data_IF_987495213460
#
_entry.id   IF_987495213460
#
_cell.length_a   1.000
_cell.length_b   1.000
_cell.length_c   1.000
_cell.angle_alpha   90.00
_cell.angle_beta   90.00
_cell.angle_gamma   90.00
#
_symmetry.space_group_name_H-M   'P 1'
#
loop_
_entity.id
_entity.type
_entity.pdbx_description
1 polymer ?
#
# COMPACT_ATOMS: atom_id res chain seq x y z
N UNK A 1 -45.60 13.61 20.31
CA UNK A 1 -45.30 13.92 21.59
C UNK A 1 -46.03 15.26 21.84
N UNK A 2 -46.63 15.51 23.52
CA UNK A 2 -46.70 16.44 23.70
C UNK A 2 -46.10 17.31 23.87
N UNK A 3 -47.37 18.96 24.00
CA UNK A 3 -46.74 19.77 24.61
C UNK A 3 -47.72 20.98 24.04
N UNK A 4 -48.84 21.30 25.10
CA UNK A 4 -48.91 21.86 26.62
C UNK A 4 -48.02 22.76 26.53
N UNK A 5 -48.41 23.59 27.53
CA UNK A 5 -47.72 25.23 27.91
C UNK A 5 -47.76 25.95 26.97
N UNK A 6 -49.23 27.55 27.21
CA UNK A 6 -49.21 27.67 28.65
C UNK A 6 -50.06 29.15 28.72
N UNK A 7 -51.15 29.12 28.57
CA UNK A 7 -51.79 30.24 29.11
C UNK A 7 -50.81 31.63 29.87
N UNK A 8 -50.59 32.90 29.69
CA UNK A 8 -50.19 33.60 30.49
C UNK A 8 -50.80 35.00 30.43
N UNK A 9 -51.81 35.30 31.10
CA UNK A 9 -52.42 36.61 31.53
C UNK A 9 -51.17 37.58 31.98
N UNK A 10 -51.31 38.86 31.16
CA UNK A 10 -50.71 39.68 31.66
C UNK A 10 -51.31 41.01 31.26
N UNK A 11 -52.16 41.31 32.64
CA UNK A 11 -52.98 42.80 33.03
C UNK A 11 -51.89 43.95 33.14
N UNK A 12 -52.16 45.22 32.50
CA UNK A 12 -51.34 46.22 32.97
C UNK A 12 -51.38 46.93 31.71
N UNK A 13 -52.22 48.15 31.87
CA UNK A 13 -51.69 49.56 31.55
C UNK A 13 -51.66 49.94 30.10
N UNK A 14 -52.54 50.65 28.98
CA UNK A 14 -52.11 51.11 28.12
C UNK A 14 -51.41 52.59 28.47
N UNK A 15 -50.73 53.39 28.56
CA UNK A 15 -50.17 54.59 28.46
C UNK A 15 -50.30 55.30 27.19
N UNK A 16 -52.03 55.54 27.48
CA UNK A 16 -52.72 56.68 26.58
C UNK A 16 -52.05 58.20 26.59
N UNK A 17 -51.00 58.37 26.06
CA UNK A 17 -50.28 59.83 25.58
C UNK A 17 -51.46 60.57 24.74
N UNK A 18 -52.27 61.51 24.91
CA UNK A 18 -53.05 62.13 24.43
C UNK A 18 -53.09 63.90 24.28
N UNK A 19 -52.44 63.48 22.71
CA UNK A 19 -52.73 64.81 21.56
C UNK A 19 -52.57 66.04 21.99
N UNK A 20 -51.27 66.36 21.50
CA UNK A 20 -50.71 68.03 21.25
C UNK A 20 -50.95 68.19 19.77
N UNK A 21 -52.05 68.90 19.51
CA UNK A 21 -52.59 69.89 18.26
C UNK A 21 -52.40 69.84 17.11
N UNK A 22 -52.99 70.07 16.16
CA UNK A 22 -53.13 70.77 14.96
C UNK A 22 -53.46 69.53 13.73
N UNK A 23 -54.13 68.92 13.62
CA UNK A 23 -55.18 68.32 12.76
C UNK A 23 -55.77 67.17 13.01
N UNK A 24 -57.22 67.53 12.86
CA UNK A 24 -58.15 66.79 12.75
C UNK A 24 -58.62 65.27 12.58
N UNK A 25 -57.33 64.58 12.02
CA UNK A 25 -57.29 63.17 11.57
C UNK A 25 -56.70 62.56 12.45
N UNK A 26 -57.11 61.36 12.98
CA UNK A 26 -56.54 60.71 13.66
C UNK A 26 -55.68 59.51 12.90
N UNK A 27 -54.72 60.22 12.73
CA UNK A 27 -53.64 59.48 11.89
C UNK A 27 -53.40 58.14 12.56
N UNK A 28 -53.12 57.78 13.68
CA UNK A 28 -53.13 56.36 14.24
C UNK A 28 -54.11 55.35 14.16
N UNK A 29 -55.42 55.96 14.24
CA UNK A 29 -56.51 55.09 13.86
C UNK A 29 -56.39 54.60 12.64
N UNK A 30 -56.20 55.90 11.57
CA UNK A 30 -56.43 55.70 10.34
C UNK A 30 -54.96 54.89 9.79
N UNK A 31 -54.05 55.28 10.41
CA UNK A 31 -52.32 54.40 10.60
C UNK A 31 -52.90 52.95 10.80
N UNK A 32 -53.70 52.61 11.60
CA UNK A 32 -54.14 51.26 12.33
C UNK A 32 -54.87 50.59 11.17
N UNK A 33 -55.77 51.08 10.75
CA UNK A 33 -57.00 50.52 10.01
C UNK A 33 -56.42 49.95 8.45
N UNK A 34 -55.74 51.23 8.02
CA UNK A 34 -54.59 51.05 7.11
C UNK A 34 -53.66 49.77 7.20
N UNK A 35 -52.50 49.75 8.34
CA UNK A 35 -52.37 48.21 8.72
C UNK A 35 -52.58 46.99 8.98
N UNK A 36 -54.14 47.36 9.55
CA UNK A 36 -54.61 45.63 9.43
C UNK A 36 -55.54 45.34 8.23
N UNK A 37 -56.13 46.19 7.22
CA UNK A 37 -56.33 45.95 5.92
C UNK A 37 -55.11 45.64 5.46
N UNK A 38 -53.56 45.66 5.22
CA UNK A 38 -52.62 45.54 5.10
C UNK A 38 -52.61 44.12 5.55
N UNK A 39 -52.30 44.47 6.78
CA UNK A 39 -52.22 42.69 7.56
C UNK A 39 -52.94 41.53 7.27
N UNK A 40 -54.10 42.03 6.54
CA UNK A 40 -55.04 41.31 6.62
C UNK A 40 -54.87 40.71 5.07
N UNK A 41 -54.08 41.30 4.06
CA UNK A 41 -53.24 41.25 2.77
C UNK A 41 -52.23 40.21 2.93
N UNK A 42 -51.11 40.76 4.00
CA UNK A 42 -50.01 39.67 3.83
C UNK A 42 -51.02 38.42 4.84
N UNK A 43 -51.44 38.19 5.77
CA UNK A 43 -52.10 36.80 6.15
C UNK A 43 -52.56 35.99 5.09
N UNK A 44 -53.03 36.68 4.37
CA UNK A 44 -53.75 35.82 3.05
C UNK A 44 -52.67 35.69 2.03
N UNK A 45 -51.98 36.51 1.57
CA UNK A 45 -50.10 35.63 1.50
C UNK A 45 -49.61 34.83 1.79
N UNK A 46 -49.68 34.91 2.80
CA UNK A 46 -49.07 34.04 4.40
C UNK A 46 -49.81 32.71 3.74
N UNK A 47 -50.95 32.64 4.36
CA UNK A 47 -52.14 31.71 4.01
C UNK A 47 -51.83 30.81 2.66
N UNK A 48 -52.01 31.49 1.70
CA UNK A 48 -51.39 30.92 0.23
C UNK A 48 -50.13 30.01 0.49
N UNK A 49 -48.79 30.74 0.92
CA UNK A 49 -47.61 30.36 0.75
C UNK A 49 -47.78 28.79 1.60
N UNK A 50 -48.14 29.00 2.53
CA UNK A 50 -48.67 27.73 3.76
C UNK A 50 -49.27 26.45 3.11
N UNK A 51 -50.01 26.81 2.25
CA UNK A 51 -50.97 25.97 1.57
C UNK A 51 -50.40 25.39 0.48
N UNK A 52 -49.26 26.37 -0.62
CA UNK A 52 -48.81 25.80 -1.57
C UNK A 52 -47.26 24.58 -0.57
N UNK A 53 -46.86 25.54 0.26
CA UNK A 53 -45.57 24.07 0.93
C UNK A 53 -46.20 23.11 1.11
N UNK A 54 -47.49 23.00 1.69
CA UNK A 54 -48.54 21.55 2.35
C UNK A 54 -48.46 20.99 0.84
N UNK A 55 -48.72 21.65 -0.38
CA UNK A 55 -49.42 21.06 -1.56
C UNK A 55 -47.73 19.95 -1.87
N UNK A 56 -46.65 20.85 -2.03
CA UNK A 56 -45.80 20.50 -2.48
C UNK A 56 -44.93 19.70 -1.67
N UNK A 57 -45.17 19.74 -0.19
CA UNK A 57 -44.49 18.36 0.49
C UNK A 57 -45.11 17.26 0.16
N UNK A 58 -46.99 17.46 0.08
CA UNK A 58 -47.62 16.10 0.00
C UNK A 58 -47.45 15.53 -1.73
N UNK A 59 -46.88 16.04 -2.71
CA UNK A 59 -46.45 16.24 -3.84
C UNK A 59 -45.33 15.18 -3.73
N UNK A 60 -44.60 15.83 -3.18
CA UNK A 60 -42.85 15.55 -2.96
C UNK A 60 -42.86 13.57 -2.27
N UNK A 61 -43.77 13.91 -1.32
CA UNK A 61 -44.29 12.27 -0.85
C UNK A 61 -44.87 11.34 -1.62
N UNK A 62 -45.69 11.63 -2.45
CA UNK A 62 -46.23 10.90 -2.92
C UNK A 62 -45.75 10.39 -4.28
N UNK A 63 -44.16 11.61 -5.00
CA UNK A 63 -43.62 11.41 -5.80
C UNK A 63 -42.31 9.97 -5.00
N UNK A 64 -42.01 9.87 -4.19
CA UNK A 64 -40.95 9.58 -3.46
C UNK A 64 -42.11 7.66 -3.22
N UNK A 65 -43.35 7.94 -3.32
CA UNK A 65 -43.41 6.56 -2.48
C UNK A 65 -43.95 6.01 -4.44
N UNK A 66 -44.18 6.92 -5.28
CA UNK A 66 -44.09 6.17 -6.62
C UNK A 66 -43.16 5.71 -6.95
N UNK A 67 -42.02 6.38 -7.31
CA UNK A 67 -40.69 5.81 -7.54
C UNK A 67 -40.30 4.71 -6.28
N UNK A 68 -40.46 4.34 -5.46
CA UNK A 68 -39.67 3.47 -4.47
C UNK A 68 -40.89 2.19 -5.22
N UNK A 69 -42.72 2.61 -5.49
CA UNK A 69 -42.81 1.26 -5.78
C UNK A 69 -42.48 0.97 -7.26
N UNK A 70 -41.95 2.06 -8.02
CA UNK A 70 -41.75 1.34 -9.70
C UNK A 70 -40.26 0.73 -9.49
N UNK A 71 -39.13 1.32 -8.63
CA UNK A 71 -37.50 1.07 -8.65
C UNK A 71 -37.62 -0.13 -8.04
N UNK A 72 -38.36 -0.42 -6.35
CA UNK A 72 -38.35 -1.67 -5.93
C UNK A 72 -39.23 -2.51 -6.43
N UNK A 73 -40.33 -2.66 -6.62
CA UNK A 73 -41.78 -3.72 -6.75
C UNK A 73 -41.80 -3.79 -8.40
N UNK A 74 -42.25 -2.72 -8.98
CA UNK A 74 -42.82 -3.21 -9.93
C UNK A 74 -41.45 -3.06 -11.36
N UNK A 75 -40.62 -2.38 -11.09
CA UNK A 75 -39.28 -2.52 -11.75
C UNK A 75 -38.30 -3.96 -11.54
N UNK A 76 -38.63 -4.89 -10.53
CA UNK A 76 -37.69 -6.27 -10.43
C UNK A 76 -38.58 -7.38 -11.05
N UNK A 77 -40.34 -7.17 -10.86
CA UNK A 77 -41.13 -8.33 -11.20
C UNK A 77 -41.68 -7.66 -13.01
N UNK A 78 -40.79 -6.84 -13.89
CA UNK A 78 -41.32 -6.73 -14.90
C UNK A 78 -40.01 -7.63 -15.72
N UNK A 79 -38.98 -7.83 -14.90
CA UNK A 79 -37.81 -8.77 -15.77
C UNK A 79 -38.16 -10.30 -15.74
N UNK A 80 -38.01 -11.31 -16.86
CA UNK A 80 -38.42 -12.61 -16.89
C UNK A 80 -37.28 -12.98 -16.28
N UNK A 81 -36.09 -12.71 -15.98
CA UNK A 81 -35.17 -13.29 -14.67
C UNK A 81 -35.81 -13.79 -13.66
N UNK A 82 -36.88 -13.15 -13.02
CA UNK A 82 -37.33 -12.95 -11.78
C UNK A 82 -37.90 -14.15 -11.35
N UNK A 83 -38.23 -14.70 -12.68
CA UNK A 83 -39.30 -16.04 -12.68
C UNK A 83 -38.95 -16.97 -12.94
N UNK A 84 -37.96 -17.13 -13.58
CA UNK A 84 -36.56 -18.05 -14.14
C UNK A 84 -35.83 -18.58 -13.07
N UNK A 85 -36.13 -18.28 -11.94
CA UNK A 85 -35.22 -18.84 -10.71
C UNK A 85 -35.22 -19.79 -10.49
N UNK A 86 -33.93 -20.84 -9.97
CA UNK A 86 -34.13 -22.57 -9.74
C UNK A 86 -33.57 -22.30 -8.13
N UNK A 87 -34.00 -23.77 -7.42
CA UNK A 87 -33.82 -24.23 -6.70
C UNK A 87 -33.35 -25.43 -6.69
N UNK A 88 -31.91 -25.56 -6.30
CA UNK A 88 -31.00 -27.07 -6.30
C UNK A 88 -31.89 -27.31 -4.68
N UNK A 89 -31.91 -28.63 -4.32
CA UNK A 89 -31.67 -29.43 -3.31
C UNK A 89 -31.05 -30.94 -3.22
N UNK A 90 -30.51 -30.85 -1.92
CA UNK A 90 -29.78 -32.18 -1.81
C UNK A 90 -30.56 -33.23 -0.64
N UNK A 91 -30.09 -34.33 -0.97
CA UNK A 91 -30.35 -35.38 -0.33
C UNK A 91 -30.09 -35.70 0.89
N UNK A 92 -28.38 -34.97 1.10
CA UNK A 92 -28.05 -34.58 2.19
C UNK A 92 -26.79 -33.65 1.99
N UNK A 93 -26.81 -32.32 2.81
CA UNK A 93 -27.07 -31.22 2.57
C UNK A 93 -25.22 -31.24 3.58
N UNK A 94 -24.98 -32.36 4.29
CA UNK A 94 -23.74 -32.09 5.19
C UNK A 94 -22.59 -32.62 4.37
N UNK A 95 -22.78 -33.37 3.14
CA UNK A 95 -21.67 -33.93 2.29
C UNK A 95 -21.36 -33.06 1.15
N UNK A 96 -22.60 -32.90 0.61
CA UNK A 96 -23.00 -31.43 -0.66
C UNK A 96 -23.96 -30.47 -0.68
N UNK A 97 -23.35 -29.27 -0.74
CA UNK A 97 -24.67 -28.70 -0.92
C UNK A 97 -24.73 -27.73 -2.92
N UNK A 98 -25.59 -27.65 -3.27
CA UNK A 98 -25.66 -27.19 -4.51
C UNK A 98 -26.68 -25.70 -4.75
N UNK A 99 -26.18 -24.98 -5.95
CA UNK A 99 -27.16 -23.28 -6.14
C UNK A 99 -27.00 -23.60 -7.63
N UNK A 100 -28.39 -23.46 -7.79
CA UNK A 100 -28.62 -23.36 -9.22
C UNK A 100 -28.84 -22.41 -9.82
N UNK A 101 -28.28 -21.53 -11.05
CA UNK A 101 -28.34 -20.43 -11.70
C UNK A 101 -29.47 -20.46 -12.49
N UNK A 102 -30.20 -19.20 -12.99
CA UNK A 102 -31.43 -19.30 -13.48
C UNK A 102 -31.18 -20.13 -15.16
N UNK A 103 -30.25 -20.18 -15.93
CA UNK A 103 -29.77 -20.92 -17.10
C UNK A 103 -29.49 -22.84 -17.14
N UNK A 104 -29.61 -23.37 -15.39
CA UNK A 104 -29.36 -24.42 -15.14
C UNK A 104 -30.30 -25.49 -15.57
N UNK A 105 -30.04 -26.30 -16.46
CA UNK A 105 -31.17 -27.66 -16.79
C UNK A 105 -31.95 -28.30 -15.35
N UNK A 106 -32.99 -28.10 -15.45
CA UNK A 106 -34.15 -28.58 -14.51
C UNK A 106 -33.98 -30.21 -14.53
N UNK A 107 -33.83 -31.07 -13.63
CA UNK A 107 -33.63 -32.50 -13.53
C UNK A 107 -33.13 -33.15 -12.02
N UNK A 108 -32.83 -34.24 -11.83
CA UNK A 108 -32.62 -34.93 -11.15
C UNK A 108 -31.22 -35.57 -11.18
N UNK A 109 -30.03 -35.44 -10.21
CA UNK A 109 -28.65 -35.16 -10.52
C UNK A 109 -28.31 -36.30 -9.66
N UNK A 110 -27.44 -37.45 -9.89
CA UNK A 110 -27.00 -38.58 -9.18
C UNK A 110 -24.92 -38.26 -8.90
N UNK A 111 -24.97 -37.89 -7.41
CA UNK A 111 -23.57 -37.40 -7.45
C UNK A 111 -22.84 -38.40 -6.76
N UNK A 112 -21.81 -38.88 -6.30
CA UNK A 112 -21.22 -39.83 -5.93
C UNK A 112 -19.47 -38.26 -5.68
N UNK A 113 -19.56 -38.75 -4.25
CA UNK A 113 -18.16 -37.66 -3.81
C UNK A 113 -16.99 -38.84 -3.92
N UNK A 114 -16.00 -39.39 -4.32
CA UNK A 114 -14.96 -40.08 -4.02
C UNK A 114 -13.78 -39.13 -3.06
N UNK A 115 -13.55 -37.76 -3.53
CA UNK A 115 -12.39 -37.61 -3.07
C UNK A 115 -12.42 -35.93 -2.77
N UNK A 116 -12.07 -35.72 -1.68
CA UNK A 116 -12.02 -33.96 -1.78
C UNK A 116 -11.07 -33.34 -1.89
N UNK A 117 -10.88 -32.02 -3.19
CA UNK A 117 -9.76 -31.78 -3.87
C UNK A 117 -9.33 -30.92 -2.11
N UNK A 118 -7.62 -31.29 -2.26
CA UNK A 118 -7.03 -30.38 -1.15
C UNK A 118 -5.82 -30.06 -2.06
N UNK A 119 -5.09 -28.64 -1.20
CA UNK A 119 -4.13 -28.20 -1.53
C UNK A 119 -3.14 -28.45 -1.54
N UNK A 120 -2.07 -28.17 -2.07
CA UNK A 120 -0.56 -29.03 -1.82
C UNK A 120 0.18 -27.88 -0.49
N UNK A 121 0.48 -29.06 0.36
CA UNK A 121 1.15 -27.89 1.24
C UNK A 121 2.66 -28.97 1.24
N UNK A 122 3.64 -27.82 2.10
CA UNK A 122 4.98 -28.34 1.84
C UNK A 122 5.19 -28.03 3.74
N UNK A 123 5.54 -28.90 4.33
CA UNK A 123 6.58 -28.61 5.93
C UNK A 123 7.84 -28.83 5.75
N UNK A 124 9.00 -27.60 5.52
CA UNK A 124 10.16 -28.35 6.15
C UNK A 124 10.79 -28.89 7.11
N UNK A 125 11.65 -29.62 7.22
CA UNK A 125 12.46 -29.81 8.18
C UNK A 125 12.57 -29.16 9.00
N UNK A 126 13.46 -29.13 9.80
CA UNK A 126 14.29 -27.85 11.04
C UNK A 126 15.15 -27.43 10.50
N UNK A 127 15.49 -26.35 9.87
CA UNK A 127 16.42 -25.87 9.70
C UNK A 127 17.49 -25.30 10.31
N UNK A 128 18.76 -25.02 10.26
CA UNK A 128 19.93 -24.62 11.14
C UNK A 128 20.74 -23.49 10.77
N UNK A 129 21.72 -22.93 10.69
CA UNK A 129 22.73 -22.05 10.34
C UNK A 129 24.12 -22.62 10.88
N UNK A 130 24.57 -23.02 9.84
CA UNK A 130 25.77 -23.49 10.23
C UNK A 130 26.78 -22.57 9.68
N UNK A 131 27.73 -22.35 10.92
CA UNK A 131 28.96 -21.62 10.82
C UNK A 131 29.97 -22.90 11.03
N UNK A 132 31.28 -22.50 10.04
CA UNK A 132 32.63 -23.07 10.17
C UNK A 132 33.30 -22.16 10.74
N UNK A 133 34.08 -22.43 12.09
CA UNK A 133 35.12 -21.58 12.36
C UNK A 133 36.11 -21.75 11.73
N UNK A 134 37.53 -21.06 11.65
CA UNK A 134 38.67 -21.33 11.20
C UNK A 134 39.52 -22.50 11.88
N UNK A 135 39.22 -23.44 13.01
CA UNK A 135 39.58 -24.91 13.26
C UNK A 135 38.98 -25.98 12.27
N UNK A 136 37.51 -25.51 11.36
CA UNK A 136 37.15 -26.42 10.89
C UNK A 136 35.77 -27.07 12.09
N UNK A 137 35.40 -26.85 12.94
CA UNK A 137 34.43 -26.51 13.87
C UNK A 137 33.26 -26.08 13.44
N UNK A 138 32.17 -27.18 12.71
CA UNK A 138 30.72 -26.98 12.69
C UNK A 138 30.03 -26.45 13.94
N UNK A 139 29.22 -25.34 13.97
CA UNK A 139 28.57 -24.80 15.00
C UNK A 139 26.76 -24.65 14.15
N UNK A 140 26.15 -25.21 15.23
CA UNK A 140 24.80 -25.19 14.78
C UNK A 140 24.06 -24.09 15.12
N UNK A 141 23.33 -22.90 14.54
CA UNK A 141 22.63 -21.81 15.61
C UNK A 141 21.06 -21.72 14.83
N UNK A 142 20.33 -21.16 16.14
CA UNK A 142 19.13 -21.05 15.93
C UNK A 142 18.65 -19.96 14.39
N UNK A 143 17.90 -20.06 13.26
CA UNK A 143 17.53 -19.64 12.44
C UNK A 143 16.39 -18.16 12.56
N UNK A 144 16.61 -16.97 12.31
CA UNK A 144 15.77 -16.41 11.91
C UNK A 144 15.28 -15.52 11.05
N UNK A 145 14.40 -15.07 11.03
CA UNK A 145 13.69 -14.20 9.29
C UNK A 145 15.05 -13.28 8.98
N UNK A 146 16.19 -12.77 9.95
CA UNK A 146 16.83 -11.97 9.06
C UNK A 146 18.29 -12.85 8.75
N UNK A 147 18.08 -14.25 8.82
CA UNK A 147 19.44 -15.15 8.61
C UNK A 147 19.77 -15.21 7.78
N UNK A 148 20.81 -15.19 6.74
CA UNK A 148 20.89 -14.89 5.23
C UNK A 148 21.32 -16.78 4.94
N UNK A 149 20.71 -16.47 3.61
CA UNK A 149 20.70 -17.56 3.19
C UNK A 149 21.67 -18.57 2.63
N UNK A 150 22.81 -17.98 2.68
CA UNK A 150 24.37 -18.66 2.61
C UNK A 150 24.73 -19.43 4.31
N UNK A 151 23.90 -19.15 5.30
CA UNK A 151 24.43 -19.59 6.27
C UNK A 151 23.51 -21.06 6.52
N UNK A 152 22.56 -21.43 5.29
CA UNK A 152 22.14 -22.22 5.02
C UNK A 152 22.21 -23.01 4.22
N UNK A 153 23.84 -23.03 3.68
CA UNK A 153 24.58 -23.57 2.95
C UNK A 153 24.53 -23.14 1.24
N UNK A 154 23.19 -21.79 0.94
CA UNK A 154 23.35 -21.50 -0.37
C UNK A 154 24.45 -20.87 -0.36
N UNK A 155 24.77 -20.90 -2.05
CA UNK A 155 25.81 -20.30 -2.92
C UNK A 155 25.63 -19.31 -2.71
N UNK A 156 26.36 -17.78 -2.39
CA UNK A 156 26.41 -16.01 -2.56
C UNK A 156 27.20 -15.72 -4.13
N UNK A 157 27.16 -16.91 -4.46
CA UNK A 157 28.60 -16.42 -6.15
C UNK A 157 27.69 -15.55 -6.78
N UNK A 158 26.38 -15.55 -6.64
CA UNK A 158 25.61 -14.74 -7.67
C UNK A 158 25.11 -15.06 -8.70
N UNK A 159 24.90 -16.20 -8.97
CA UNK A 159 24.30 -16.95 -10.00
C UNK A 159 23.31 -17.96 -9.40
N UNK A 160 23.02 -18.44 -8.46
CA UNK A 160 22.01 -19.22 -7.69
C UNK A 160 20.91 -18.29 -8.08
N UNK A 161 19.65 -18.79 -8.17
CA UNK A 161 18.42 -18.63 -8.50
C UNK A 161 17.55 -19.52 -8.09
N UNK A 162 16.43 -19.43 -6.46
CA UNK A 162 15.24 -19.75 -7.03
C UNK A 162 14.51 -19.43 -7.32
N UNK A 163 13.93 -20.62 -8.12
CA UNK A 163 12.40 -20.61 -9.33
C UNK A 163 11.23 -21.04 -8.12
N UNK A 164 10.16 -19.90 -8.10
CA UNK A 164 9.34 -20.50 -7.64
C UNK A 164 8.00 -20.35 -8.86
N UNK A 165 7.57 -21.30 -9.01
CA UNK A 165 6.31 -21.42 -9.92
C UNK A 165 4.73 -21.63 -9.25
N UNK A 166 4.01 -21.19 -9.43
CA UNK A 166 2.52 -21.51 -8.48
C UNK A 166 1.60 -21.09 -9.74
N UNK A 167 0.80 -22.55 -10.58
CA UNK A 167 0.20 -22.16 -11.50
C UNK A 167 0.62 -21.69 -12.46
N UNK A 168 0.50 -20.13 -13.70
CA UNK A 168 1.03 -19.62 -14.28
C UNK A 168 1.75 -18.71 -14.11
N UNK A 169 2.12 -18.30 -12.57
CA UNK A 169 2.87 -17.37 -12.05
C UNK A 169 4.06 -18.07 -12.10
N UNK A 170 5.62 -17.05 -12.04
CA UNK A 170 6.97 -17.84 -11.81
C UNK A 170 7.72 -16.23 -11.22
N UNK A 171 7.95 -16.73 -9.75
CA UNK A 171 9.10 -15.64 -9.34
C UNK A 171 10.43 -16.42 -9.15
N UNK A 172 11.39 -15.56 -9.56
CA UNK A 172 13.12 -15.97 -9.65
C UNK A 172 13.38 -15.23 -8.70
N UNK A 173 14.04 -15.43 -7.54
CA UNK A 173 14.70 -15.02 -6.20
C UNK A 173 16.20 -15.50 -6.58
N UNK A 174 17.22 -14.28 -6.69
CA UNK A 174 18.40 -14.38 -6.69
C UNK A 174 19.00 -14.54 -5.73
N UNK A 175 19.84 -15.37 -5.20
CA UNK A 175 20.80 -15.49 -4.08
C UNK A 175 21.99 -15.12 -4.25
N UNK A 176 22.28 -14.14 -3.15
CA UNK A 176 23.88 -13.02 -3.05
C UNK A 176 23.95 -13.38 -1.14
N UNK A 177 25.05 -12.51 -1.00
CA UNK A 177 25.44 -12.36 0.69
C UNK A 177 24.25 -12.00 1.61
N UNK A 178 23.23 -11.08 0.89
CA UNK A 178 22.37 -10.34 1.34
C UNK A 178 21.22 -11.14 1.73
N UNK A 179 20.45 -11.87 0.98
CA UNK A 179 19.39 -12.71 0.27
C UNK A 179 19.26 -13.27 2.00
N UNK A 180 17.97 -12.85 2.96
CA UNK A 180 17.16 -13.74 3.69
C UNK A 180 16.19 -14.91 3.74
N UNK A 181 16.01 -15.26 4.68
CA UNK A 181 14.89 -15.92 5.28
C UNK A 181 13.52 -15.26 4.76
N UNK A 182 14.00 -14.06 4.97
CA UNK A 182 12.63 -13.05 5.10
C UNK A 182 12.28 -12.81 3.39
N UNK A 183 13.09 -12.83 2.66
CA UNK A 183 13.29 -12.57 1.27
C UNK A 183 12.89 -14.12 0.70
N UNK A 184 13.02 -14.85 0.96
CA UNK A 184 12.62 -16.28 0.43
C UNK A 184 10.96 -16.47 0.66
N UNK A 185 10.74 -16.19 2.24
CA UNK A 185 8.80 -15.97 2.27
C UNK A 185 8.57 -15.39 1.73
N UNK A 186 8.98 -13.84 1.52
CA UNK A 186 7.93 -12.90 0.40
C UNK A 186 8.39 -13.72 -1.09
N UNK A 187 9.04 -13.72 -1.50
CA UNK A 187 8.99 -14.25 -3.13
C UNK A 187 8.28 -15.79 -3.29
N UNK A 188 8.14 -16.50 -2.06
CA UNK A 188 6.86 -17.21 -2.40
C UNK A 188 5.61 -17.19 -1.87
N UNK A 189 5.20 -16.07 -1.21
CA UNK A 189 4.06 -15.17 -0.91
C UNK A 189 3.75 -14.34 -2.30
N UNK A 190 5.23 -13.55 -2.85
CA UNK A 190 4.64 -13.12 -4.31
C UNK A 190 4.49 -13.97 -5.26
N UNK A 191 4.76 -15.07 -5.32
CA UNK A 191 4.40 -16.04 -6.16
C UNK A 191 2.57 -16.91 -6.21
N UNK A 192 2.09 -16.15 -5.06
CA UNK A 192 0.74 -16.37 -4.56
C UNK A 192 0.38 -17.43 -3.64
N UNK A 193 1.92 -17.80 -2.87
CA UNK A 193 1.76 -18.90 -2.06
C UNK A 193 1.44 -18.70 -0.53
N UNK A 194 0.65 -19.55 0.18
CA UNK A 194 0.66 -19.02 1.90
C UNK A 194 2.36 -19.64 2.30
N UNK A 195 2.80 -18.66 2.62
CA UNK A 195 4.35 -19.22 3.50
C UNK A 195 4.65 -18.48 4.32
N UNK A 196 5.11 -19.04 5.35
CA UNK A 196 5.51 -18.28 6.92
C UNK A 196 6.63 -19.30 7.59
N UNK A 197 7.64 -18.49 8.19
CA UNK A 197 8.80 -19.65 8.45
C UNK A 197 8.40 -19.14 10.70
N UNK A 198 8.68 -20.11 10.65
CA UNK A 198 8.45 -20.26 12.46
C UNK A 198 9.79 -20.42 12.94
N UNK A 199 10.50 -19.30 13.70
CA UNK A 199 11.72 -19.12 13.93
C UNK A 199 11.59 -19.66 15.41
N UNK A 200 11.02 -20.09 16.25
CA UNK A 200 10.49 -20.94 17.38
C UNK A 200 10.61 -22.61 17.02
N UNK A 201 9.94 -23.20 15.94
CA UNK A 201 10.36 -24.19 15.57
C UNK A 201 11.53 -24.27 14.69
N UNK A 202 12.25 -23.14 13.99
CA UNK A 202 13.01 -23.63 12.90
C UNK A 202 12.32 -23.85 11.69
N UNK A 203 11.23 -23.73 11.10
CA UNK A 203 10.22 -24.62 9.92
C UNK A 203 9.80 -23.50 9.00
N UNK A 204 9.81 -23.69 7.84
CA UNK A 204 8.94 -23.22 6.56
C UNK A 204 7.62 -24.30 6.54
N UNK A 205 6.49 -23.28 6.34
CA UNK A 205 5.14 -23.96 5.85
C UNK A 205 4.65 -23.09 4.85
N UNK A 206 4.52 -23.61 3.97
CA UNK A 206 4.28 -23.49 2.66
C UNK A 206 3.03 -24.44 2.12
N UNK A 207 2.15 -23.10 1.50
CA UNK A 207 0.77 -24.08 1.08
C UNK A 207 0.37 -23.47 -0.05
N UNK A 208 -0.37 -23.95 -1.32
CA UNK A 208 -1.04 -23.44 -2.28
C UNK A 208 -2.09 -22.74 -1.37
N UNK A 209 -2.73 -21.34 -2.31
CA UNK A 209 -4.25 -20.87 -1.94
C UNK A 209 -5.47 -21.87 -2.77
N UNK A 210 -5.14 -22.39 -3.77
CA UNK A 210 -6.08 -23.25 -3.86
C UNK A 210 -5.93 -24.74 -4.02
N UNK A 211 -7.35 -25.32 -4.08
CA UNK A 211 -7.05 -26.87 -3.97
C UNK A 211 -7.07 -27.30 -5.34
N UNK A 212 -6.80 -28.64 -5.15
CA UNK A 212 -6.69 -29.31 -6.63
C UNK A 212 -5.20 -29.26 -7.24
N UNK A 213 -5.20 -30.09 -8.51
CA UNK A 213 -3.63 -30.84 -8.83
C UNK A 213 -3.32 -29.15 -9.71
N UNK A 214 -4.19 -28.34 -10.38
CA UNK A 214 -3.74 -26.99 -11.16
C UNK A 214 -3.40 -26.27 -10.46
N UNK A 215 -3.49 -25.93 -8.49
CA UNK A 215 -2.93 -25.45 -7.45
C UNK A 215 -1.49 -25.66 -7.33
N UNK A 216 -0.82 -26.74 -7.94
CA UNK A 216 -0.10 -26.99 -7.85
C UNK A 216 1.25 -25.94 -7.61
N UNK A 217 2.66 -26.29 -7.21
CA UNK A 217 3.21 -25.66 -6.70
C UNK A 217 5.14 -26.40 -6.26
N UNK A 218 5.87 -25.61 -7.34
CA UNK A 218 7.12 -25.90 -7.59
C UNK A 218 8.06 -24.89 -6.87
N UNK A 219 9.28 -25.47 -6.27
CA UNK A 219 10.45 -24.69 -6.01
C UNK A 219 11.81 -25.40 -5.71
N UNK A 220 12.52 -24.98 -7.35
CA UNK A 220 13.68 -25.22 -7.68
C UNK A 220 15.08 -24.24 -7.43
N UNK A 221 15.98 -24.69 -7.17
CA UNK A 221 17.31 -24.06 -7.37
C UNK A 221 17.59 -24.51 -8.77
N UNK A 222 18.04 -23.01 -9.28
CA UNK A 222 18.74 -23.20 -11.03
C UNK A 222 20.02 -22.37 -10.74
N UNK A 223 21.03 -22.59 -11.90
CA UNK A 223 21.92 -22.04 -12.11
C UNK A 223 21.89 -20.88 -13.15
N UNK A 224 22.30 -19.34 -12.70
CA UNK A 224 22.33 -18.45 -13.86
C UNK A 224 23.10 -19.17 -15.18
N UNK A 225 22.84 -19.17 -16.56
CA UNK A 225 23.72 -18.71 -17.93
C UNK A 225 25.20 -17.99 -17.50
N UNK A 226 26.05 -17.94 -17.78
CA UNK A 226 27.58 -16.84 -18.21
C UNK A 226 27.13 -15.66 -18.54
N UNK A 227 26.56 -16.01 -19.40
CA UNK A 227 25.81 -14.51 -20.04
C UNK A 227 25.03 -13.67 -19.32
N UNK A 228 23.98 -14.21 -18.63
CA UNK A 228 23.03 -14.05 -17.70
C UNK A 228 24.06 -12.96 -16.22
N UNK A 229 24.87 -13.88 -15.77
CA UNK A 229 25.56 -13.24 -14.81
C UNK A 229 26.71 -11.87 -14.97
N UNK A 230 27.19 -12.24 -16.54
CA UNK A 230 27.57 -11.38 -17.07
C UNK A 230 27.03 -9.90 -17.25
N UNK A 231 25.67 -9.96 -17.73
CA UNK A 231 24.46 -8.84 -17.84
C UNK A 231 24.74 -8.30 -16.54
N UNK A 232 24.19 -9.16 -15.46
CA UNK A 232 23.72 -8.94 -14.22
C UNK A 232 25.19 -7.94 -13.59
N UNK A 233 26.59 -8.60 -13.50
CA UNK A 233 27.89 -7.70 -13.35
C UNK A 233 27.64 -6.60 -14.02
N UNK A 234 28.02 -6.45 -15.34
CA UNK A 234 28.06 -5.27 -15.95
C UNK A 234 26.71 -4.00 -15.59
N UNK A 235 25.53 -4.33 -15.65
CA UNK A 235 24.65 -3.39 -14.98
C UNK A 235 24.66 -3.00 -13.44
N UNK A 236 25.03 -3.77 -12.48
CA UNK A 236 25.76 -3.25 -11.13
C UNK A 236 26.75 -2.39 -11.52
N UNK A 237 28.31 -2.95 -12.34
CA UNK A 237 29.19 -1.81 -12.77
C UNK A 237 28.82 -0.41 -13.22
N UNK A 238 28.10 -0.50 -14.43
CA UNK A 238 27.48 1.31 -15.31
C UNK A 238 27.06 1.56 -13.92
N UNK A 239 26.44 1.35 -12.91
CA UNK A 239 26.11 1.95 -11.48
C UNK A 239 26.90 2.32 -10.68
N UNK A 240 28.16 1.59 -10.70
CA UNK A 240 29.26 1.92 -9.60
C UNK A 240 28.49 1.25 -8.15
N UNK A 241 27.88 -0.03 -8.18
CA UNK A 241 26.76 -0.35 -6.94
C UNK A 241 27.45 -0.56 -5.95
N UNK A 242 28.80 -0.57 -5.89
CA UNK A 242 29.47 -0.95 -4.50
C UNK A 242 29.59 -0.07 -3.94
N UNK A 243 29.70 1.63 -4.56
CA UNK A 243 29.68 2.71 -3.54
C UNK A 243 28.34 3.68 -3.65
N UNK A 244 27.09 2.90 -3.70
CA UNK A 244 26.28 3.54 -3.76
C UNK A 244 25.89 3.36 -1.93
N UNK A 245 24.70 4.38 -1.86
CA UNK A 245 23.99 4.22 -0.46
C UNK A 245 23.28 2.60 -0.44
N UNK A 246 22.83 2.45 1.36
CA UNK A 246 22.16 0.77 0.95
C UNK A 246 20.81 1.02 0.90
N UNK A 247 19.97 2.01 0.70
CA UNK A 247 19.14 2.58 -0.05
C UNK A 247 18.75 2.48 -1.59
N UNK A 248 19.71 3.03 -2.23
CA UNK A 248 19.77 2.91 -3.71
C UNK A 248 20.48 1.41 -3.98
N UNK A 249 21.32 0.48 -3.30
CA UNK A 249 21.62 -0.60 -3.36
C UNK A 249 20.01 -1.82 -3.70
N UNK A 250 19.48 -1.50 -2.54
CA UNK A 250 18.18 -2.09 -2.24
C UNK A 250 17.36 -2.12 -3.88
N UNK A 251 17.21 -0.11 -4.20
CA UNK A 251 16.27 0.07 -5.10
C UNK A 251 17.18 -0.89 -6.21
N UNK A 252 18.18 -0.79 -6.80
CA UNK A 252 18.82 -1.60 -7.90
C UNK A 252 18.62 -2.99 -7.88
N UNK A 253 18.41 -3.54 -6.49
CA UNK A 253 18.30 -4.85 -6.63
C UNK A 253 17.11 -5.64 -6.60
N UNK A 254 15.98 -4.29 -6.09
CA UNK A 254 14.37 -4.51 -6.60
C UNK A 254 14.13 -4.38 -7.93
N UNK A 255 15.02 -3.83 -8.86
CA UNK A 255 14.72 -3.62 -10.17
C UNK A 255 15.52 -4.70 -11.02
N UNK A 256 16.37 -5.31 -10.65
CA UNK A 256 16.93 -6.60 -11.40
C UNK A 256 16.26 -7.52 -10.73
N UNK A 257 15.29 -7.75 -9.90
CA UNK A 257 14.04 -8.60 -9.30
C UNK A 257 12.87 -8.72 -10.35
N UNK A 258 12.68 -7.36 -10.43
CA UNK A 258 11.29 -7.17 -11.18
C UNK A 258 11.62 -7.50 -12.66
N UNK A 259 13.27 -7.09 -13.47
CA UNK A 259 13.36 -7.18 -14.75
C UNK A 259 13.83 -8.85 -15.20
N UNK A 260 13.84 -9.75 -13.87
CA UNK A 260 13.98 -11.33 -13.69
C UNK A 260 12.40 -11.47 -13.99
N UNK A 261 11.79 -10.89 -13.20
CA UNK A 261 9.86 -11.61 -13.07
C UNK A 261 9.20 -10.86 -14.15
N UNK A 262 9.97 -10.06 -14.72
CA UNK A 262 8.73 -9.50 -16.02
C UNK A 262 8.30 -10.13 -16.94
N UNK A 263 7.27 -9.98 -17.29
CA UNK A 263 6.46 -10.75 -18.49
C UNK A 263 6.20 -9.71 -19.51
N UNK A 264 6.55 -9.08 -19.36
CA UNK A 264 6.82 -7.64 -20.60
C UNK A 264 7.80 -6.62 -20.38
N UNK A 265 8.13 -5.93 -21.58
CA UNK A 265 8.67 -4.91 -21.59
C UNK A 265 9.12 -3.62 -20.80
N UNK A 266 7.72 -3.64 -20.18
CA UNK A 266 7.62 -2.31 -19.65
C UNK A 266 8.23 -1.99 -18.59
N UNK A 267 8.52 -3.48 -17.85
CA UNK A 267 9.81 -3.22 -16.34
C UNK A 267 11.27 -2.31 -16.85
N UNK A 268 11.29 -2.91 -18.17
CA UNK A 268 12.98 -2.53 -18.60
C UNK A 268 13.11 -0.97 -18.85
N UNK A 269 11.87 -0.44 -19.11
CA UNK A 269 12.01 1.56 -19.64
C UNK A 269 11.65 1.64 -18.06
N UNK A 270 11.16 1.58 -16.96
CA UNK A 270 10.86 1.84 -15.94
C UNK A 270 12.11 1.77 -14.68
N UNK A 271 12.94 0.37 -15.32
CA UNK A 271 14.72 -0.17 -14.82
C UNK A 271 15.27 1.24 -15.32
N UNK A 272 15.76 1.81 -16.66
CA UNK A 272 16.36 2.66 -17.63
C UNK A 272 16.04 3.54 -16.61
N UNK A 273 15.13 4.47 -16.47
CA UNK A 273 14.84 5.72 -15.64
C UNK A 273 14.90 5.84 -14.21
N UNK A 274 15.05 4.49 -13.64
CA UNK A 274 14.92 4.57 -12.40
C UNK A 274 16.58 4.49 -12.20
N UNK A 275 17.77 3.59 -13.01
CA UNK A 275 18.65 3.93 -12.96
C UNK A 275 19.35 4.71 -13.13
N UNK A 276 19.15 5.66 -14.52
CA UNK A 276 19.16 6.83 -14.43
C UNK A 276 19.30 8.02 -13.36
N UNK A 277 18.08 7.78 -12.79
CA UNK A 277 17.58 9.04 -12.16
C UNK A 277 19.15 8.31 -10.99
N UNK A 278 19.36 7.61 -10.47
CA UNK A 278 20.59 6.99 -9.00
C UNK A 278 21.71 7.50 -9.22
N UNK A 279 22.05 7.17 -10.71
CA UNK A 279 23.17 6.97 -11.33
C UNK A 279 23.53 9.20 -11.38
N UNK A 280 22.46 9.86 -11.87
CA UNK A 280 22.40 11.21 -11.60
C UNK A 280 22.87 12.32 -10.28
N UNK A 281 22.23 11.62 -9.75
CA UNK A 281 21.77 11.83 -7.95
C UNK A 281 23.21 11.52 -7.38
N UNK A 282 23.73 10.32 -7.66
CA UNK A 282 24.98 9.85 -7.37
C UNK A 282 26.20 10.98 -7.49
N UNK A 283 26.34 11.36 -8.76
CA UNK A 283 27.52 12.08 -9.61
C UNK A 283 27.20 13.07 -9.03
N UNK A 284 25.97 14.31 -8.66
CA UNK A 284 25.88 15.22 -8.18
C UNK A 284 26.61 15.63 -6.98
N UNK A 285 25.64 14.36 -6.05
CA UNK A 285 26.30 14.13 -4.68
C UNK A 285 28.34 14.22 -4.63
N UNK A 286 28.60 13.39 -5.36
CA UNK A 286 30.30 13.28 -5.37
C UNK A 286 30.92 14.83 -5.95
N UNK A 287 30.07 15.39 -6.80
CA UNK A 287 30.42 16.58 -7.41
C UNK A 287 30.12 17.55 -6.01
N UNK A 288 29.71 17.89 -5.78
CA UNK A 288 29.01 18.74 -4.14
C UNK A 288 29.82 18.68 -3.54
N UNK A 289 30.28 17.14 -3.30
CA UNK A 289 31.18 17.17 -1.73
C UNK A 289 32.90 17.40 -2.22
N UNK A 290 33.27 17.21 -3.66
CA UNK A 290 34.60 17.67 -4.06
C UNK A 290 34.22 19.39 -4.10
N UNK A 291 33.38 20.09 -4.61
CA UNK A 291 33.59 21.18 -4.38
C UNK A 291 33.36 21.71 -3.16
N UNK A 292 32.62 21.24 -1.98
CA UNK A 292 32.74 21.27 -0.83
C UNK A 292 33.95 21.51 -0.12
N UNK A 293 34.87 20.61 -0.38
CA UNK A 293 36.14 20.10 0.14
C UNK A 293 37.11 20.88 -0.41
N UNK A 294 37.50 21.17 -1.38
CA UNK A 294 37.89 22.44 -2.36
C UNK A 294 37.64 23.57 -2.03
N UNK A 295 36.63 23.56 -1.73
CA UNK A 295 36.22 25.51 -1.35
C UNK A 295 36.53 25.47 0.66
N UNK A 296 36.38 24.30 1.68
CA UNK A 296 36.86 24.62 2.42
C UNK A 296 38.67 24.38 2.65
N UNK A 297 39.27 23.75 1.56
CA UNK A 297 40.50 23.91 1.85
C UNK A 297 41.11 25.50 1.33
N UNK A 298 40.16 25.85 0.59
CA UNK A 298 40.80 27.46 0.12
C UNK A 298 40.26 28.32 1.24
N UNK A 299 39.02 28.53 1.55
CA UNK A 299 38.34 29.20 2.71
C UNK A 299 39.20 29.30 4.04
N UNK A 300 39.38 28.11 4.23
CA UNK A 300 40.18 27.22 5.53
C UNK A 300 41.71 26.32 5.24
N UNK A 301 42.72 27.13 4.77
CA UNK A 301 43.80 27.00 5.10
C UNK A 301 44.50 26.30 6.17
N UNK A 302 44.27 24.51 6.40
CA UNK A 302 44.71 24.68 8.00
C UNK A 302 45.86 25.36 8.58
N UNK A 303 45.71 25.61 9.77
CA UNK A 303 46.54 25.74 10.74
C UNK A 303 48.14 24.96 10.64
N UNK A 304 48.04 24.14 9.85
CA UNK A 304 49.29 23.14 9.86
C UNK A 304 50.43 23.98 8.84
N UNK A 305 50.19 24.80 7.73
CA UNK A 305 50.78 25.19 6.51
C UNK A 305 51.79 26.02 7.46
N UNK A 306 51.18 26.92 8.50
CA UNK A 306 52.08 28.04 9.21
C UNK A 306 53.09 27.17 10.17
N UNK A 307 52.61 26.28 11.25
CA UNK A 307 53.85 25.47 11.29
C UNK A 307 55.07 25.23 10.36
N UNK A 308 54.55 24.59 9.30
CA UNK A 308 56.07 24.09 8.69
C UNK A 308 56.45 24.90 7.90
N UNK A 309 56.18 26.42 7.91
CA UNK A 309 57.12 27.81 7.12
C UNK A 309 58.02 28.25 8.59
N UNK A 310 57.46 28.01 10.25
CA UNK A 310 58.45 28.33 11.01
C UNK A 310 59.21 27.44 11.49
N UNK A 311 59.42 26.29 10.81
CA UNK A 311 60.41 24.95 10.81
C UNK A 311 61.54 25.15 10.56
N UNK A 312 61.21 25.15 8.95
CA UNK A 312 61.99 25.60 7.95
C UNK A 312 63.54 26.80 8.50
N UNK A 313 63.17 27.85 9.63
CA UNK A 313 64.44 29.24 9.58
C UNK A 313 65.65 28.76 10.62
N UNK A 314 65.30 27.49 11.46
CA UNK A 314 66.26 27.30 12.57
C UNK A 314 67.05 25.82 12.81
N UNK A 315 67.56 25.84 11.31
CA UNK A 315 68.07 24.71 10.92
C UNK A 315 69.24 25.43 9.71
N UNK A 316 69.98 26.21 10.02
CA UNK A 316 71.73 26.66 9.14
C UNK A 316 72.54 26.05 10.94
N UNK A 317 73.66 24.48 10.50
CA UNK A 317 74.50 24.77 10.72
C UNK A 317 74.96 23.38 10.08
N UNK A 318 75.60 23.14 8.69
CA UNK A 318 76.86 21.80 9.04
C UNK A 318 78.12 22.43 9.52
N UNK A 319 79.14 21.33 10.22
CA UNK A 319 79.50 20.63 9.14
C UNK A 319 80.03 19.45 9.52
N UNK A 320 80.46 18.73 8.06
CA UNK A 320 81.12 17.33 7.89
C UNK A 320 82.33 17.84 8.92
N UNK A 321 82.80 16.65 9.59
CA UNK A 321 83.98 15.86 10.34
C UNK A 321 84.25 14.57 9.82
N UNK A 322 84.68 13.81 8.79
CA UNK A 322 85.34 12.62 9.07
C UNK A 322 86.76 12.46 9.31
N UNK A 323 86.61 11.18 10.50
CA UNK A 323 88.35 11.00 10.69
C UNK A 323 88.40 9.63 10.93
N UNK A 324 88.71 8.88 9.84
CA UNK A 324 89.33 7.48 9.70
C UNK A 324 90.94 7.69 10.42
N UNK A 325 90.82 6.81 11.44
CA UNK A 325 92.21 6.06 11.70
C UNK A 325 92.74 4.99 12.69
N UNK A 326 93.31 3.52 12.65
CA UNK A 326 93.43 1.97 12.70
C UNK A 326 91.63 1.66 13.99
#
# INVERSE_FOLDING_TARGET
>A
MRRDKGFLEREGYYALRMTGMTSGLDTDSIVSALMEAQTTKKTKVENKKTKLEWTQNIWTGLNKKLYSFYTDSAGKMRFQSSYQTKKAASSDASILTATAQSSASSGSYTVKVNQLAAAQYVTSAKVSAKSTDASGKVTESKVTSDTKLSALGFDTEGDTTIEITAGEKTINLNVDETTTVRDFVNALKDAGLNASFDEKQGRFFISAKESGADGKFTITSKTMTGEQVAAQNKLMDSVDYSNLSSGDQDTVKKILSDLKNAQDTSAAADAEKSLQDISDRTAKEKATEYIRTSLRMICFPSTSTRQMARMATVMHIKPEISITVK
#
